data_IF_488305671489
#
_entry.id   IF_488305671489
#
_cell.length_a   1.000
_cell.length_b   1.000
_cell.length_c   1.000
_cell.angle_alpha   90.00
_cell.angle_beta   90.00
_cell.angle_gamma   90.00
#
_symmetry.space_group_name_H-M   'P 1'
#
loop_
_entity.id
_entity.type
_entity.pdbx_description
1 polymer ?
#
# COMPACT_ATOMS: atom_id res chain seq x y z
N UNK A 1 51.43 -26.26 20.54
CA UNK A 1 51.12 -27.08 21.56
C UNK A 1 49.88 -28.06 21.82
N UNK A 2 50.19 -29.16 20.97
CA UNK A 2 48.54 -30.08 21.23
C UNK A 2 48.59 -30.92 22.23
N UNK A 3 46.90 -30.47 22.78
CA UNK A 3 46.61 -31.31 24.19
C UNK A 3 46.06 -32.54 23.55
N UNK A 4 46.83 -33.31 25.18
CA UNK A 4 46.54 -34.63 24.67
C UNK A 4 44.81 -35.41 24.67
N UNK A 5 45.02 -36.73 24.21
CA UNK A 5 43.71 -37.15 23.83
C UNK A 5 42.73 -36.96 24.80
N UNK A 6 41.62 -36.68 24.20
CA UNK A 6 40.21 -36.63 25.26
C UNK A 6 39.17 -38.21 25.25
N UNK A 7 38.70 -38.36 25.84
CA UNK A 7 37.62 -39.38 25.92
C UNK A 7 36.10 -38.41 25.18
N UNK A 8 35.66 -39.78 24.82
CA UNK A 8 34.28 -39.24 23.77
C UNK A 8 32.89 -38.74 25.30
N UNK A 9 33.03 -38.05 25.85
CA UNK A 9 31.98 -38.13 26.87
C UNK A 9 31.65 -36.75 26.78
N UNK A 10 31.02 -36.52 27.62
CA UNK A 10 30.38 -34.96 28.11
C UNK A 10 31.22 -34.43 29.10
N UNK A 11 31.24 -33.07 28.64
CA UNK A 11 32.39 -32.41 29.47
C UNK A 11 31.88 -31.50 30.60
N UNK A 12 31.96 -31.68 31.65
CA UNK A 12 31.38 -31.66 32.73
C UNK A 12 31.57 -30.14 33.51
N UNK A 13 32.76 -29.71 32.98
CA UNK A 13 33.10 -28.31 33.31
C UNK A 13 32.24 -27.25 32.34
N UNK A 14 31.56 -26.50 32.35
CA UNK A 14 30.78 -25.75 31.51
C UNK A 14 31.61 -24.61 30.81
N UNK A 15 32.45 -23.66 31.00
CA UNK A 15 33.61 -23.17 30.44
C UNK A 15 34.34 -24.03 29.42
N UNK A 16 35.01 -25.31 29.65
CA UNK A 16 35.63 -26.09 28.83
C UNK A 16 34.73 -26.51 28.07
N UNK A 17 33.51 -26.88 28.12
CA UNK A 17 32.59 -26.85 27.19
C UNK A 17 32.05 -26.12 26.28
N UNK A 18 31.87 -24.72 26.63
CA UNK A 18 31.82 -24.13 25.69
C UNK A 18 32.86 -23.62 24.74
N UNK A 19 33.93 -23.42 25.19
CA UNK A 19 35.23 -23.18 24.45
C UNK A 19 35.51 -24.31 23.34
N UNK A 20 35.05 -25.53 23.85
CA UNK A 20 35.30 -26.70 23.38
C UNK A 20 33.81 -26.89 21.94
N UNK A 21 32.56 -26.65 22.74
CA UNK A 21 31.54 -26.92 21.76
C UNK A 21 32.40 -25.63 20.34
N UNK A 22 32.26 -24.48 20.77
CA UNK A 22 32.70 -23.59 19.69
C UNK A 22 34.02 -23.66 18.83
N UNK A 23 34.95 -24.15 19.45
CA UNK A 23 35.92 -24.95 18.45
C UNK A 23 35.41 -26.52 17.13
N UNK A 24 35.10 -27.31 18.25
CA UNK A 24 34.10 -28.49 17.27
C UNK A 24 32.80 -28.12 16.39
N UNK A 25 32.03 -27.59 16.64
CA UNK A 25 31.21 -26.46 16.00
C UNK A 25 31.86 -26.28 14.55
N UNK A 26 33.00 -25.10 14.88
CA UNK A 26 33.13 -24.29 13.85
C UNK A 26 34.35 -25.31 12.88
N UNK A 27 34.91 -26.63 13.32
CA UNK A 27 35.43 -27.65 12.57
C UNK A 27 35.06 -28.37 11.87
N UNK A 28 33.31 -28.74 12.13
CA UNK A 28 32.43 -30.32 11.46
C UNK A 28 31.58 -29.09 10.51
N UNK A 29 31.75 -27.48 10.57
CA UNK A 29 31.57 -26.79 9.71
C UNK A 29 32.16 -26.92 8.40
N UNK A 30 33.57 -25.94 8.56
CA UNK A 30 34.69 -26.36 7.84
C UNK A 30 34.87 -27.71 6.93
N UNK A 31 34.18 -28.96 7.74
CA UNK A 31 34.36 -30.02 7.31
C UNK A 31 33.30 -30.19 6.01
N UNK A 32 31.90 -29.80 6.35
CA UNK A 32 31.09 -29.69 5.70
C UNK A 32 30.66 -28.77 4.67
N UNK A 33 31.78 -27.70 4.63
CA UNK A 33 32.05 -26.99 3.60
C UNK A 33 33.28 -27.59 2.90
N UNK A 34 33.87 -28.15 3.19
CA UNK A 34 35.34 -28.97 2.25
C UNK A 34 34.12 -30.22 1.50
N UNK A 35 33.52 -31.05 2.57
CA UNK A 35 32.98 -31.87 1.50
C UNK A 35 32.28 -31.43 0.06
N UNK A 36 31.13 -30.29 0.60
CA UNK A 36 30.77 -29.72 -0.50
C UNK A 36 31.07 -29.11 -1.58
N UNK A 37 32.25 -28.63 -1.16
CA UNK A 37 32.82 -27.73 -2.41
C UNK A 37 34.11 -29.32 -3.05
N UNK A 38 34.47 -30.16 -2.92
CA UNK A 38 35.50 -30.90 -3.51
C UNK A 38 34.94 -32.20 -4.09
N UNK A 39 33.64 -32.24 -3.55
CA UNK A 39 32.52 -32.90 -4.28
C UNK A 39 31.07 -33.17 -4.65
N UNK A 40 31.37 -31.72 -5.20
CA UNK A 40 30.21 -31.16 -5.32
C UNK A 40 29.03 -31.98 -4.78
N UNK A 41 28.93 -32.17 -3.25
CA UNK A 41 28.09 -32.50 -2.27
C UNK A 41 26.97 -31.62 -1.73
N UNK A 42 25.86 -32.12 -1.95
CA UNK A 42 24.54 -31.05 -1.30
C UNK A 42 24.75 -31.45 0.40
N UNK A 43 25.11 -30.60 1.44
CA UNK A 43 25.53 -31.05 2.51
C UNK A 43 24.29 -29.56 3.31
N UNK A 44 23.72 -30.17 4.52
CA UNK A 44 23.09 -29.17 5.76
C UNK A 44 23.70 -30.07 7.11
N UNK A 45 23.58 -28.87 7.81
CA UNK A 45 23.85 -29.09 9.60
C UNK A 45 23.42 -28.20 10.39
N UNK A 46 22.57 -28.93 11.25
CA UNK A 46 22.18 -28.09 12.17
C UNK A 46 21.91 -28.47 13.62
N UNK A 47 22.97 -27.31 14.49
CA UNK A 47 23.83 -27.55 15.81
C UNK A 47 22.58 -27.05 16.73
N UNK A 48 22.29 -27.62 17.98
CA UNK A 48 21.37 -26.85 18.91
C UNK A 48 22.53 -27.60 20.20
N UNK A 49 22.61 -25.92 20.97
CA UNK A 49 23.39 -25.61 22.11
C UNK A 49 22.48 -26.23 23.21
N UNK A 50 23.41 -26.57 24.48
CA UNK A 50 22.53 -27.29 25.39
C UNK A 50 21.40 -26.15 25.89
N UNK A 51 21.44 -24.62 25.43
CA UNK A 51 20.78 -23.47 25.68
C UNK A 51 19.76 -23.05 24.47
N UNK A 52 19.66 -23.56 23.69
CA UNK A 52 18.24 -24.23 22.81
C UNK A 52 18.54 -23.22 21.74
N UNK A 53 20.17 -22.52 21.78
CA UNK A 53 20.56 -21.50 20.64
C UNK A 53 20.51 -22.31 19.20
N UNK A 54 20.63 -22.08 18.56
CA UNK A 54 20.73 -22.89 16.97
C UNK A 54 22.11 -22.13 16.12
N UNK A 55 22.27 -23.09 15.66
CA UNK A 55 23.25 -22.85 14.91
C UNK A 55 23.46 -23.68 13.42
N UNK A 56 23.39 -23.45 12.12
CA UNK A 56 23.33 -24.11 11.15
C UNK A 56 24.71 -23.70 9.71
N UNK A 57 24.78 -24.80 9.37
CA UNK A 57 24.90 -24.84 8.13
C UNK A 57 24.55 -25.24 7.19
N UNK A 58 24.63 -24.52 5.96
CA UNK A 58 24.22 -25.62 4.40
C UNK A 58 24.70 -24.96 3.03
N UNK A 59 25.26 -25.84 2.34
CA UNK A 59 25.36 -26.13 1.27
C UNK A 59 25.39 -24.72 0.44
N UNK A 60 26.00 -23.87 -0.58
CA UNK A 60 25.32 -22.72 -1.39
C UNK A 60 24.42 -23.08 -2.77
N UNK A 61 24.49 -24.48 -3.07
CA UNK A 61 23.42 -25.12 -3.89
C UNK A 61 22.15 -25.13 -3.80
N UNK A 62 21.92 -25.20 -2.39
CA UNK A 62 20.98 -25.32 -1.80
C UNK A 62 20.64 -24.92 -0.73
N UNK A 63 19.17 -24.82 -0.15
CA UNK A 63 18.59 -24.85 0.98
C UNK A 63 18.41 -25.73 1.50
N UNK A 64 17.95 -25.68 3.16
CA UNK A 64 17.59 -26.93 3.94
C UNK A 64 15.85 -27.51 3.73
N UNK A 65 15.62 -26.71 3.45
CA UNK A 65 14.17 -26.99 3.22
C UNK A 65 13.96 -27.93 1.87
N UNK A 66 15.03 -27.85 1.03
CA UNK A 66 15.32 -28.73 -0.44
C UNK A 66 15.91 -29.96 0.43
N UNK A 67 16.47 -29.63 0.82
CA UNK A 67 17.75 -31.49 1.66
C UNK A 67 16.37 -31.97 2.10
N UNK A 68 15.79 -30.99 3.35
CA UNK A 68 14.86 -31.75 3.85
C UNK A 68 13.69 -32.44 3.14
N UNK A 69 13.19 -31.97 2.31
CA UNK A 69 12.38 -32.27 1.48
C UNK A 69 13.06 -33.43 0.08
N UNK A 70 14.10 -33.32 -0.27
CA UNK A 70 14.87 -34.92 -0.91
C UNK A 70 15.06 -35.87 0.45
N UNK A 71 15.29 -35.87 1.65
CA UNK A 71 15.33 -36.89 2.25
C UNK A 71 14.28 -37.10 2.91
N UNK A 72 13.15 -36.39 3.22
CA UNK A 72 11.71 -36.99 2.71
C UNK A 72 11.11 -38.34 1.93
N UNK A 73 11.27 -37.65 0.80
CA UNK A 73 11.13 -38.27 -0.75
C UNK A 73 11.75 -39.74 -0.91
N UNK A 74 13.10 -39.58 -0.17
CA UNK A 74 14.08 -40.87 -0.51
C UNK A 74 13.99 -41.58 0.41
N UNK A 75 13.68 -40.92 2.19
CA UNK A 75 14.11 -41.98 3.07
C UNK A 75 12.48 -42.35 3.58
N UNK A 76 11.47 -42.01 2.54
CA UNK A 76 10.18 -42.67 2.63
C UNK A 76 9.84 -41.89 4.31
N UNK A 77 10.56 -41.14 4.99
CA UNK A 77 9.75 -41.23 6.33
C UNK A 77 8.89 -39.33 5.92
N UNK A 78 7.99 -39.26 6.57
CA UNK A 78 7.11 -38.19 6.71
C UNK A 78 7.83 -37.08 8.09
N UNK A 79 8.10 -35.89 7.60
CA UNK A 79 8.93 -35.24 8.30
C UNK A 79 7.66 -34.28 9.12
N UNK A 80 7.00 -33.46 7.98
CA UNK A 80 5.62 -32.78 7.25
C UNK A 80 4.67 -33.73 8.27
N UNK A 81 3.33 -33.14 9.12
CA UNK A 81 2.72 -33.76 9.30
C UNK A 81 0.86 -33.30 8.22
N UNK A 82 0.13 -34.00 8.18
CA UNK A 82 -1.16 -33.87 7.82
C UNK A 82 -1.40 -32.51 7.70
N UNK A 83 -1.21 -31.62 8.26
CA UNK A 83 -1.35 -30.00 8.69
C UNK A 83 -1.27 -29.47 7.35
N UNK A 84 0.35 -29.73 7.64
CA UNK A 84 1.38 -29.36 6.85
C UNK A 84 1.32 -29.96 5.39
N UNK A 85 0.76 -30.73 5.04
CA UNK A 85 0.94 -31.16 3.34
C UNK A 85 -0.65 -30.43 3.26
N UNK A 86 -1.70 -30.49 3.92
CA UNK A 86 -2.69 -29.51 3.46
C UNK A 86 -2.59 -28.34 3.44
N UNK A 87 -2.07 -27.62 4.32
CA UNK A 87 -1.26 -26.06 3.87
C UNK A 87 -0.83 -25.81 2.73
N UNK A 88 -0.09 -26.74 2.32
CA UNK A 88 1.53 -26.78 1.12
C UNK A 88 0.05 -26.85 -0.19
N UNK A 89 -0.90 -27.69 -0.41
CA UNK A 89 -1.83 -28.43 -1.22
C UNK A 89 -2.73 -26.78 -1.50
N UNK A 90 -3.33 -26.48 -0.22
CA UNK A 90 -4.00 -24.88 -0.32
C UNK A 90 -3.11 -23.76 -1.39
N UNK A 91 -2.07 -23.75 -0.68
CA UNK A 91 -1.02 -22.39 -1.33
C UNK A 91 -1.35 -22.67 -2.75
N UNK A 92 -1.03 -23.87 -3.17
CA UNK A 92 -0.71 -24.14 -4.45
C UNK A 92 -1.65 -24.05 -5.08
N UNK A 93 -2.97 -24.39 -4.82
CA UNK A 93 -4.32 -24.28 -4.90
C UNK A 93 -5.13 -22.27 -5.02
N UNK A 94 -4.43 -21.80 -4.03
CA UNK A 94 -4.60 -20.26 -4.25
C UNK A 94 -3.75 -19.74 -5.53
N UNK A 95 -2.35 -19.68 -5.53
CA UNK A 95 -1.35 -19.69 -6.48
C UNK A 95 -1.78 -19.80 -8.14
N UNK A 96 -2.20 -21.50 -8.00
CA UNK A 96 -3.14 -21.30 -9.56
C UNK A 96 -4.33 -20.51 -9.44
N UNK A 97 -5.10 -20.40 -8.98
CA UNK A 97 -6.21 -19.75 -9.01
C UNK A 97 -6.10 -18.21 -9.35
N UNK A 98 -4.49 -17.69 -8.52
CA UNK A 98 -4.52 -16.30 -8.88
C UNK A 98 -4.13 -16.22 -10.20
N UNK A 99 -2.84 -17.00 -10.58
CA UNK A 99 -2.68 -17.43 -11.94
C UNK A 99 -3.74 -17.10 -12.70
N UNK A 100 -4.38 -17.77 -12.85
CA UNK A 100 -6.05 -18.34 -13.73
C UNK A 100 -6.08 -16.18 -14.16
N UNK A 101 -6.96 -16.15 -12.75
CA UNK A 101 -7.16 -14.30 -12.34
C UNK A 101 -6.28 -13.63 -13.25
N UNK A 102 -5.22 -13.60 -12.81
CA UNK A 102 -3.87 -12.66 -13.79
C UNK A 102 -4.07 -12.88 -15.45
N UNK A 103 -4.68 -13.99 -16.32
CA UNK A 103 -4.88 -14.32 -17.27
C UNK A 103 -6.12 -13.65 -17.45
N UNK A 104 -6.94 -14.01 -16.66
CA UNK A 104 -8.77 -13.46 -16.95
C UNK A 104 -8.62 -11.86 -16.96
N UNK A 105 -7.63 -11.00 -16.02
CA UNK A 105 -7.21 -9.86 -16.26
C UNK A 105 -6.64 -9.42 -17.19
N UNK A 106 -5.78 -9.74 -17.98
CA UNK A 106 -5.03 -9.33 -19.20
C UNK A 106 -5.77 -9.67 -20.42
N UNK A 107 -6.71 -10.84 -20.45
CA UNK A 107 -8.05 -10.35 -21.59
C UNK A 107 -8.71 -9.64 -21.71
N UNK A 108 -9.20 -9.61 -20.47
CA UNK A 108 -10.07 -8.14 -20.09
C UNK A 108 -9.26 -6.99 -20.66
N UNK A 109 -8.00 -6.90 -20.30
CA UNK A 109 -7.68 -5.59 -21.01
C UNK A 109 -7.23 -5.40 -22.75
N UNK A 110 -7.73 -6.74 -23.03
CA UNK A 110 -7.08 -6.82 -24.69
C UNK A 110 -5.69 -6.76 -24.69
N UNK A 111 -5.12 -7.46 -23.60
CA UNK A 111 -4.17 -8.32 -23.90
C UNK A 111 -3.59 -9.81 -24.09
N UNK A 112 -2.53 -10.63 -24.95
CA UNK A 112 -2.66 -12.05 -24.67
C UNK A 112 -3.92 -12.56 -25.58
N UNK A 113 -4.81 -11.74 -26.19
CA UNK A 113 -6.15 -12.46 -27.27
C UNK A 113 -5.54 -12.99 -28.15
N UNK A 114 -4.35 -13.17 -29.03
CA UNK A 114 -3.97 -14.22 -29.69
C UNK A 114 -4.27 -15.57 -29.47
N UNK A 115 -4.27 -16.10 -28.15
CA UNK A 115 -4.13 -17.57 -28.08
C UNK A 115 -5.84 -18.06 -27.72
N UNK A 116 -6.51 -17.27 -27.75
CA UNK A 116 -8.28 -16.85 -27.29
C UNK A 116 -8.68 -17.68 -28.83
N UNK A 117 -9.73 -18.81 -28.67
CA UNK A 117 -10.80 -18.35 -29.83
C UNK A 117 -11.80 -17.69 -29.71
N UNK A 118 -12.84 -17.48 -31.42
CA UNK A 118 -14.02 -16.89 -31.02
C UNK A 118 -14.77 -17.34 -30.09
N UNK A 119 -15.38 -18.18 -29.68
CA UNK A 119 -16.03 -18.54 -28.33
C UNK A 119 -15.58 -17.92 -27.21
N UNK A 120 -14.54 -17.90 -26.86
CA UNK A 120 -13.85 -17.40 -25.97
C UNK A 120 -14.02 -15.66 -25.49
N UNK A 121 -13.65 -15.24 -26.78
CA UNK A 121 -13.58 -13.82 -27.17
C UNK A 121 -15.27 -13.06 -26.69
N UNK A 122 -16.38 -13.73 -27.33
CA UNK A 122 -17.51 -13.40 -27.41
C UNK A 122 -17.86 -12.84 -26.11
N UNK A 123 -17.77 -13.64 -24.57
CA UNK A 123 -17.99 -13.47 -23.64
C UNK A 123 -17.08 -12.43 -22.96
N UNK A 124 -16.01 -12.52 -23.37
CA UNK A 124 -15.09 -11.17 -22.92
C UNK A 124 -15.63 -9.53 -23.40
N UNK A 125 -16.03 -9.77 -25.02
CA UNK A 125 -16.61 -8.45 -25.70
C UNK A 125 -17.61 -8.08 -25.04
N UNK A 126 -18.59 -9.17 -24.42
CA UNK A 126 -20.09 -8.98 -23.95
C UNK A 126 -19.98 -7.83 -22.35
N UNK A 127 -18.90 -8.20 -21.50
CA UNK A 127 -18.94 -8.40 -20.52
C UNK A 127 -18.19 -6.53 -20.41
N UNK A 128 -17.08 -6.27 -21.62
CA UNK A 128 -16.55 -5.15 -21.43
C UNK A 128 -17.80 -4.22 -21.88
N UNK A 129 -18.62 -4.69 -22.88
CA UNK A 129 -19.60 -3.76 -23.40
C UNK A 129 -20.44 -3.45 -21.92
N UNK A 130 -21.07 -4.46 -21.03
CA UNK A 130 -22.14 -4.06 -20.38
C UNK A 130 -20.89 -3.68 -19.01
N UNK A 131 -20.10 -3.90 -19.44
CA UNK A 131 -18.75 -2.93 -17.87
C UNK A 131 -19.23 -1.27 -18.32
N UNK A 132 -18.87 -0.70 -19.82
CA UNK A 132 -18.86 0.60 -20.59
C UNK A 132 -20.27 1.02 -20.25
N UNK A 133 -20.72 0.02 -20.61
CA UNK A 133 -22.64 1.19 -20.18
C UNK A 133 -22.70 1.37 -18.72
N UNK A 134 -22.53 0.77 -17.84
CA UNK A 134 -22.85 0.94 -16.51
C UNK A 134 -21.81 2.13 -16.10
N UNK A 135 -20.46 2.20 -16.64
CA UNK A 135 -19.81 2.80 -16.40
C UNK A 135 -20.07 4.29 -16.79
N UNK A 136 -20.49 4.52 -18.11
CA UNK A 136 -21.21 5.50 -18.93
C UNK A 136 -22.85 6.41 -17.97
N UNK A 137 -23.20 5.25 -17.56
CA UNK A 137 -24.84 5.58 -16.72
C UNK A 137 -24.57 6.45 -15.64
N UNK A 138 -23.40 5.73 -14.82
CA UNK A 138 -23.03 6.31 -13.69
C UNK A 138 -22.44 8.05 -13.94
N UNK A 139 -21.38 8.15 -15.18
CA UNK A 139 -20.85 9.17 -15.63
C UNK A 139 -22.43 10.46 -15.83
N UNK A 140 -23.22 9.74 -16.15
CA UNK A 140 -24.37 10.43 -17.02
C UNK A 140 -25.28 10.85 -15.99
N UNK A 141 -25.29 10.22 -15.00
CA UNK A 141 -26.10 10.38 -13.32
C UNK A 141 -25.06 11.47 -12.41
N UNK A 142 -23.73 11.58 -12.53
CA UNK A 142 -23.15 12.65 -11.68
C UNK A 142 -23.36 13.83 -12.79
N UNK A 143 -23.30 13.58 -13.88
CA UNK A 143 -23.43 14.98 -15.06
C UNK A 143 -24.67 15.63 -14.93
N UNK A 144 -25.97 14.91 -14.77
CA UNK A 144 -27.21 15.02 -14.38
C UNK A 144 -27.34 16.00 -12.78
N UNK A 145 -26.56 15.55 -12.39
CA UNK A 145 -26.50 16.30 -10.75
C UNK A 145 -25.92 17.42 -10.60
N UNK A 146 -24.41 17.58 -11.08
CA UNK A 146 -23.94 18.57 -11.40
C UNK A 146 -24.86 20.14 -12.24
N UNK A 147 -25.37 19.47 -13.00
CA UNK A 147 -26.50 20.60 -14.09
C UNK A 147 -27.34 20.97 -13.05
N UNK A 148 -28.06 19.99 -11.91
CA UNK A 148 -28.50 20.79 -11.35
C UNK A 148 -28.51 21.78 -10.04
N UNK A 149 -27.05 21.42 -9.51
CA UNK A 149 -26.54 22.46 -8.42
C UNK A 149 -25.63 23.40 -8.84
N UNK A 150 -25.70 23.35 -10.32
CA UNK A 150 -24.96 24.77 -10.87
C UNK A 150 -26.27 25.53 -11.20
N UNK A 151 -27.48 24.84 -11.79
CA UNK A 151 -29.10 25.91 -11.62
C UNK A 151 -29.41 26.22 -10.38
N UNK A 152 -29.53 25.15 -8.99
CA UNK A 152 -29.57 26.24 -7.76
C UNK A 152 -28.58 27.06 -7.48
N UNK A 153 -27.05 26.95 -7.76
CA UNK A 153 -26.18 28.31 -7.52
C UNK A 153 -26.74 29.51 -7.94
N UNK A 154 -27.06 29.62 -9.58
CA UNK A 154 -27.10 30.82 -10.29
C UNK A 154 -28.50 31.09 -9.90
N UNK A 155 -29.90 30.85 -9.82
CA UNK A 155 -30.71 30.90 -9.02
C UNK A 155 -30.70 32.09 -7.62
N UNK A 156 -29.82 30.94 -6.80
CA UNK A 156 -29.36 32.00 -5.30
C UNK A 156 -28.41 32.89 -5.33
N UNK A 157 -27.64 33.06 -6.23
CA UNK A 157 -26.75 33.88 -6.88
C UNK A 157 -27.38 35.17 -7.74
N UNK A 158 -28.41 34.99 -8.11
CA UNK A 158 -29.61 35.96 -9.04
C UNK A 158 -30.24 36.90 -8.05
N UNK A 159 -30.68 35.66 -6.81
CA UNK A 159 -31.62 36.34 -5.55
C UNK A 159 -30.57 37.13 -4.58
N UNK A 160 -29.29 36.81 -4.59
CA UNK A 160 -28.06 37.47 -3.88
C UNK A 160 -28.01 38.80 -4.27
N UNK A 161 -27.80 38.79 -5.79
CA UNK A 161 -27.80 40.06 -6.61
C UNK A 161 -28.95 41.19 -6.38
N UNK A 162 -30.42 40.47 -6.54
CA UNK A 162 -31.36 41.63 -6.48
C UNK A 162 -31.19 41.85 -4.84
N UNK A 163 -31.35 41.25 -3.70
CA UNK A 163 -31.03 41.88 -2.55
C UNK A 163 -29.67 42.93 -2.58
N UNK A 164 -28.70 42.52 -2.48
CA UNK A 164 -27.54 43.90 -2.44
C UNK A 164 -28.05 44.77 -3.68
N UNK A 165 -28.55 44.93 -4.53
CA UNK A 165 -28.97 46.10 -5.44
C UNK A 165 -29.94 46.28 -4.44
N UNK A 166 -31.39 46.05 -3.87
CA UNK A 166 -31.87 46.92 -3.05
C UNK A 166 -31.62 47.34 -2.02
N UNK A 167 -30.59 46.75 -1.54
CA UNK A 167 -29.82 47.23 0.05
C UNK A 167 -28.99 48.86 -0.27
N UNK A 168 -28.45 48.60 -1.58
CA UNK A 168 -27.54 49.93 -2.22
C UNK A 168 -28.68 50.89 -2.48
N UNK A 169 -29.37 50.68 -3.08
CA UNK A 169 -30.73 51.58 -3.41
C UNK A 169 -31.30 52.11 -1.67
N UNK A 170 -31.61 51.56 -1.38
CA UNK A 170 -31.83 51.93 0.29
C UNK A 170 -30.91 52.62 1.38
N UNK A 171 -29.60 52.50 1.17
CA UNK A 171 -28.49 52.82 1.36
C UNK A 171 -28.42 54.45 1.04
N UNK A 172 -28.65 54.66 -0.51
CA UNK A 172 -28.51 55.76 -1.21
C UNK A 172 -29.75 56.77 -0.80
N UNK A 173 -30.95 56.14 -0.95
CA UNK A 173 -31.99 56.56 -0.13
C UNK A 173 -31.62 57.35 0.83
N UNK A 174 -31.21 56.68 2.21
CA UNK A 174 -31.07 57.10 3.43
C UNK A 174 -29.75 57.99 3.03
N UNK A 175 -28.78 58.09 2.59
CA UNK A 175 -28.01 58.79 2.20
C UNK A 175 -29.18 60.44 1.81
N UNK A 176 -29.48 60.64 0.52
CA UNK A 176 -30.02 61.47 0.58
C UNK A 176 -31.16 62.03 1.41
N UNK A 177 -31.72 61.20 2.42
CA UNK A 177 -32.54 62.01 3.65
C UNK A 177 -31.73 62.21 4.54
N UNK A 178 -30.42 62.07 4.47
CA UNK A 178 -29.13 62.55 5.56
C UNK A 178 -29.09 63.55 5.20
N UNK A 179 -28.59 63.67 4.23
CA UNK A 179 -27.96 65.30 3.14
C UNK A 179 -29.27 66.34 3.43
N UNK A 180 -30.44 66.05 2.73
CA UNK A 180 -31.57 67.25 3.87
C UNK A 180 -31.90 67.08 4.69
N UNK A 181 -31.73 66.69 5.71
CA UNK A 181 -31.40 66.48 6.71
C UNK A 181 -30.48 67.41 7.19
N UNK A 182 -29.14 67.16 7.21
CA UNK A 182 -27.99 68.34 7.27
C UNK A 182 -28.06 69.53 6.77
N UNK A 183 -28.91 69.92 5.61
CA UNK A 183 -28.90 71.19 5.21
C UNK A 183 -30.16 72.16 5.88
N UNK A 184 -31.19 71.06 6.17
CA UNK A 184 -31.89 71.98 7.43
C UNK A 184 -31.26 72.72 8.64
N UNK A 185 -29.75 71.73 9.02
CA UNK A 185 -29.55 72.53 10.14
C UNK A 185 -27.86 73.02 10.03
N UNK A 186 -27.44 73.22 8.84
CA UNK A 186 -26.21 73.86 8.98
C UNK A 186 -26.84 75.11 8.17
N UNK A 187 -26.88 76.39 8.87
CA UNK A 187 -27.00 77.39 8.12
C UNK A 187 -26.05 78.16 9.51
N UNK A 188 -25.47 77.54 9.99
CA UNK A 188 -23.89 78.20 10.99
C UNK A 188 -22.91 76.86 10.78
N UNK A 189 -21.85 77.19 10.69
CA UNK A 189 -20.60 76.38 10.75
C UNK A 189 -19.97 75.31 10.31
N UNK A 190 -19.16 76.26 9.08
CA UNK A 190 -17.80 75.45 8.39
C UNK A 190 -17.39 74.03 8.04
N UNK A 191 -16.79 73.87 7.07
CA UNK A 191 -16.00 72.29 6.24
C UNK A 191 -15.57 71.76 7.57
N UNK A 192 -15.42 70.51 7.55
CA UNK A 192 -14.61 69.48 7.94
C UNK A 192 -15.11 68.22 7.24
N UNK A 193 -14.59 67.78 6.18
CA UNK A 193 -13.88 66.64 5.75
C UNK A 193 -13.16 65.23 6.35
N UNK A 194 -14.28 63.76 6.25
CA UNK A 194 -13.39 62.93 6.60
C UNK A 194 -14.57 61.39 5.49
N UNK A 195 -14.15 60.78 4.60
CA UNK A 195 -12.89 59.83 5.10
C UNK A 195 -12.84 59.37 3.73
N UNK A 196 -11.47 58.77 3.34
CA UNK A 196 -11.11 58.13 1.96
C UNK A 196 -11.77 56.39 2.44
N UNK A 197 -12.44 55.51 2.30
CA UNK A 197 -12.46 54.27 2.15
C UNK A 197 -11.18 53.96 1.20
N UNK A 198 -10.42 53.39 2.03
CA UNK A 198 -8.93 52.54 1.11
C UNK A 198 -9.53 51.06 1.38
N UNK A 199 -9.67 50.48 0.11
CA UNK A 199 -9.82 48.93 -0.06
C UNK A 199 -8.67 48.48 0.02
N UNK A 200 -8.27 47.15 1.29
CA UNK A 200 -6.94 47.10 1.39
C UNK A 200 -7.08 45.42 0.41
N UNK A 201 -6.18 45.06 -0.35
CA UNK A 201 -6.22 43.88 -1.45
C UNK A 201 -5.91 42.52 -0.47
N UNK A 202 -7.09 41.78 -0.58
CA UNK A 202 -7.21 40.59 -0.01
C UNK A 202 -5.72 39.52 -0.43
N UNK A 203 -4.98 39.24 0.65
CA UNK A 203 -4.09 38.28 0.67
C UNK A 203 -4.66 36.81 0.88
N UNK A 204 -3.88 36.08 -0.60
CA UNK A 204 -4.89 34.91 -0.19
C UNK A 204 -3.38 33.77 0.90
N UNK A 205 -4.29 33.13 1.90
CA UNK A 205 -3.43 32.27 2.61
C UNK A 205 -3.36 30.60 2.17
N UNK A 206 -1.95 30.77 1.62
CA UNK A 206 -1.19 29.60 1.50
C UNK A 206 -0.99 28.88 2.80
N UNK A 207 -1.39 28.07 3.46
CA UNK A 207 -1.06 27.07 4.45
C UNK A 207 -1.22 25.84 3.58
N UNK A 208 -0.21 25.09 3.19
CA UNK A 208 -0.61 23.43 3.17
C UNK A 208 0.55 22.88 4.10
N UNK A 209 -0.19 22.35 4.87
CA UNK A 209 0.41 22.05 6.25
C UNK A 209 0.05 20.04 5.62
N UNK A 210 1.35 19.57 5.59
CA UNK A 210 1.58 18.20 5.33
C UNK A 210 1.11 17.12 4.26
#
# INVERSE_FOLDING_TARGET
>A
MGRGKIEIKRIENSTNRQVTFSKRRNGIMKKAKEISVLCDAQVSLVIFSSLGKMFEYCSPSTTLSKILEKYQQNSGKKLWDAKHENLSAEIDRIKKENDNMQIELRHLKGEDLNSLNPKELIPIEETLQNGLTSVRNKQMDFLKMLKKNERMLEEENKRLTYLLHHQQLAMEGSMRELDIGYHQKDREYAAQMPMTFRVQPIQPNLQGNK
#
